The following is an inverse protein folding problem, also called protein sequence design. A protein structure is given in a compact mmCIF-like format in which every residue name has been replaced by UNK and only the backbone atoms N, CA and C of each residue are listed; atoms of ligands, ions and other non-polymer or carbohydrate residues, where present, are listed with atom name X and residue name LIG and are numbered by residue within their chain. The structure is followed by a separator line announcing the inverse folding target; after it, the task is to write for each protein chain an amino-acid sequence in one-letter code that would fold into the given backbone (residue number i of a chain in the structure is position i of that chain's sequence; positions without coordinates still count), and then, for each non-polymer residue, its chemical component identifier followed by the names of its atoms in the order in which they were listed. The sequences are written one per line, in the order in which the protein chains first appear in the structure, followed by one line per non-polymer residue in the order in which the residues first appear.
data_IF_974763591906
#
_entry.id   IF_974763591906
#
_cell.length_a   1.000
_cell.length_b   1.000
_cell.length_c   1.000
_cell.angle_alpha   90.00
_cell.angle_beta   90.00
_cell.angle_gamma   90.00
#
_symmetry.space_group_name_H-M   'P 1'
#
loop_
_entity.id
_entity.type
_entity.pdbx_description
1 polymer ?
#
# COMPACT_ATOMS: atom_id res chain seq x y z
N UNK A 1 -15.77 -2.57 11.48
CA UNK A 1 -16.86 -2.01 11.59
C UNK A 1 -17.41 -1.76 10.53
N UNK A 2 -19.00 -0.85 10.56
CA UNK A 2 -19.29 -0.29 9.44
C UNK A 2 -18.99 0.90 8.92
N UNK A 3 -18.08 1.51 9.90
CA UNK A 3 -17.11 2.93 9.61
C UNK A 3 -16.50 2.87 8.91
N UNK A 4 -15.40 1.85 9.29
CA UNK A 4 -14.21 1.57 8.71
C UNK A 4 -14.68 0.65 7.15
N UNK A 5 -16.02 -0.02 7.32
CA UNK A 5 -16.01 -0.63 5.79
C UNK A 5 -16.15 0.95 4.70
N UNK A 6 -16.99 1.77 5.29
CA UNK A 6 -17.84 2.82 4.83
C UNK A 6 -17.05 3.65 4.24
N UNK A 7 -15.37 3.93 5.03
CA UNK A 7 -14.46 4.69 4.35
C UNK A 7 -13.63 4.21 3.42
N UNK A 8 -13.64 2.39 3.57
CA UNK A 8 -13.00 2.02 2.64
C UNK A 8 -13.33 1.65 0.84
N UNK A 9 -14.92 1.54 1.24
CA UNK A 9 -15.41 1.69 0.05
C UNK A 9 -15.58 2.79 -0.63
N UNK A 10 -15.65 4.29 -0.09
CA UNK A 10 -15.61 5.67 -0.52
C UNK A 10 -13.92 5.60 -0.76
N UNK A 11 -12.94 5.46 -0.62
CA UNK A 11 -11.86 4.98 -0.68
C UNK A 11 -11.63 4.68 -2.48
N UNK A 12 -12.14 3.19 -2.38
CA UNK A 12 -11.71 2.47 -3.79
C UNK A 12 -13.00 2.90 -4.60
N UNK A 13 -13.93 4.14 -4.25
CA UNK A 13 -14.51 4.75 -5.25
C UNK A 13 -14.08 5.82 -6.25
N UNK A 14 -13.29 6.60 -5.31
CA UNK A 14 -12.76 7.87 -5.29
C UNK A 14 -11.22 7.91 -5.43
N UNK A 15 -10.84 6.07 -6.20
CA UNK A 15 -9.63 6.01 -6.70
C UNK A 15 -8.52 6.63 -5.30
N UNK A 16 -8.66 6.58 -4.51
CA UNK A 16 -7.67 7.10 -3.20
C UNK A 16 -6.60 5.67 -2.78
N UNK A 17 -5.10 5.58 -3.12
CA UNK A 17 -4.66 5.06 -2.74
C UNK A 17 -4.54 4.51 -1.01
N UNK A 18 -4.97 3.35 -0.69
CA UNK A 18 -5.00 2.77 0.84
C UNK A 18 -3.27 1.69 0.90
N UNK A 19 -2.87 2.51 2.17
CA UNK A 19 -2.12 1.85 2.72
C UNK A 19 -2.60 0.61 3.98
N UNK A 20 -2.08 -0.29 3.98
CA UNK A 20 -2.30 -1.12 5.23
C UNK A 20 -1.10 -1.24 5.91
N UNK A 21 -1.23 -0.76 7.07
CA UNK A 21 0.10 -0.83 8.16
C UNK A 21 -0.40 -1.95 9.11
N UNK A 22 1.00 -2.47 9.90
CA UNK A 22 0.96 -3.48 10.98
C UNK A 22 2.19 -4.14 11.10
N UNK A 23 1.73 -5.13 12.19
CA UNK A 23 2.99 -5.74 12.66
C UNK A 23 3.21 -7.30 12.12
N UNK A 24 4.26 -8.09 11.82
CA UNK A 24 4.03 -9.09 11.50
C UNK A 24 3.14 -10.20 11.57
N UNK A 25 2.52 -10.98 11.08
CA UNK A 25 1.16 -11.54 11.28
C UNK A 25 0.20 -11.17 11.35
N UNK A 26 -0.36 -9.38 11.34
CA UNK A 26 -1.41 -9.05 12.09
C UNK A 26 -2.09 -9.43 10.85
N UNK A 27 -1.89 -9.97 9.34
CA UNK A 27 -2.88 -9.92 8.17
C UNK A 27 -2.99 -9.17 7.48
N UNK A 28 -1.88 -7.76 7.28
CA UNK A 28 -2.14 -7.13 6.11
C UNK A 28 -2.57 -7.59 4.96
N UNK A 29 -1.75 -8.19 4.76
CA UNK A 29 -2.19 -8.74 3.22
C UNK A 29 -3.34 -9.99 3.06
N UNK A 30 -3.99 -10.32 4.18
CA UNK A 30 -5.58 -10.59 3.83
C UNK A 30 -6.41 -9.25 3.73
N UNK A 31 -6.13 -7.91 4.40
CA UNK A 31 -6.86 -7.20 4.59
C UNK A 31 -6.66 -5.96 2.74
N UNK A 32 -5.42 -6.18 2.68
CA UNK A 32 -5.07 -5.56 1.86
C UNK A 32 -5.65 -6.26 -0.03
N UNK A 33 -5.95 -7.73 0.37
CA UNK A 33 -6.71 -9.04 -0.77
C UNK A 33 -8.42 -8.36 -0.56
N UNK A 34 -8.89 -8.44 0.44
CA UNK A 34 -10.36 -8.07 1.18
C UNK A 34 -10.64 -6.52 0.22
N UNK A 35 -9.46 -5.27 0.66
CA UNK A 35 -9.70 -3.97 -0.49
C UNK A 35 -9.70 -3.99 -1.84
N UNK A 36 -8.43 -4.93 -2.23
CA UNK A 36 -8.14 -5.08 -3.64
C UNK A 36 -9.97 -6.03 -4.41
N UNK A 37 -10.78 -7.18 -3.61
CA UNK A 37 -12.20 -7.12 -4.09
C UNK A 37 -13.00 -6.30 -3.99
N UNK A 38 -12.88 -5.14 -3.61
CA UNK A 38 -13.89 -3.97 -3.80
C UNK A 38 -13.60 -3.48 -4.76
N UNK A 39 -12.27 -3.35 -6.18
CA UNK A 39 -12.17 -2.75 -7.02
C UNK A 39 -13.01 -3.39 -8.27
N UNK A 40 -13.30 -2.02 -9.20
CA UNK A 40 -13.79 -2.38 -10.09
C UNK A 40 -13.56 -3.63 -11.15
N UNK A 41 -14.81 -4.45 -11.49
CA UNK A 41 -14.22 -5.64 -11.95
C UNK A 41 -13.81 -5.40 -13.29
N UNK A 42 -14.00 -4.24 -14.52
CA UNK A 42 -13.31 -3.70 -15.26
C UNK A 42 -11.99 -3.23 -15.36
N UNK A 43 -11.63 -3.04 -13.96
CA UNK A 43 -10.41 -2.43 -13.63
C UNK A 43 -9.07 -3.69 -13.99
N UNK A 44 -8.19 -2.87 -15.04
CA UNK A 44 -6.83 -4.15 -14.63
C UNK A 44 -5.82 -3.83 -13.87
N UNK A 45 -6.00 -5.32 -13.44
CA UNK A 45 -4.92 -5.35 -11.92
C UNK A 45 -3.76 -5.83 -11.89
N UNK A 46 -2.50 -5.40 -11.72
CA UNK A 46 -1.08 -5.85 -11.54
C UNK A 46 -0.80 -5.83 -10.15
N UNK A 47 -0.83 -7.37 -9.47
CA UNK A 47 -0.53 -7.39 -8.35
C UNK A 47 1.64 -7.39 -8.32
N UNK A 48 2.00 -7.30 -7.50
CA UNK A 48 3.47 -7.71 -7.50
C UNK A 48 3.47 -8.02 -5.35
N UNK A 49 4.42 -8.99 -5.52
CA UNK A 49 4.60 -9.38 -4.53
C UNK A 49 6.04 -10.30 -4.62
N UNK A 50 6.90 -10.63 -3.36
CA UNK A 50 7.52 -11.45 -3.08
C UNK A 50 7.54 -13.12 -3.51
N UNK A 51 6.56 -13.50 -2.27
CA UNK A 51 5.49 -14.67 -2.39
C UNK A 51 4.16 -14.06 -2.89
N UNK A 52 3.86 -14.94 -4.21
CA UNK A 52 2.42 -14.97 -4.50
C UNK A 52 1.02 -14.98 -3.88
N UNK A 53 0.57 -14.39 -3.03
CA UNK A 53 -0.39 -14.74 -1.54
C UNK A 53 -2.11 -14.30 -1.88
N UNK A 54 -1.59 -13.04 -3.02
CA UNK A 54 -3.21 -12.32 -3.12
C UNK A 54 -3.80 -12.63 -4.05
N UNK A 55 -5.00 -13.34 -4.11
CA UNK A 55 -5.75 -14.26 -4.57
C UNK A 55 -7.18 -13.35 -5.19
N UNK A 56 -6.92 -12.64 -6.56
CA UNK A 56 -7.98 -11.53 -6.99
C UNK A 56 -9.02 -12.41 -7.87
N UNK A 57 -10.24 -12.00 -7.92
CA UNK A 57 -11.49 -12.75 -8.27
C UNK A 57 -11.62 -12.45 -9.82
N UNK A 58 -11.04 -10.99 -10.04
CA UNK A 58 -11.50 -10.08 -11.51
C UNK A 58 -10.95 -10.74 -12.05
N UNK A 59 -11.55 -10.37 -13.82
CA UNK A 59 -10.93 -11.01 -14.76
C UNK A 59 -9.97 -10.68 -15.68
N UNK A 60 -9.41 -9.61 -15.26
CA UNK A 60 -8.33 -8.98 -15.46
C UNK A 60 -6.80 -8.61 -14.20
N UNK A 61 -6.47 -9.60 -13.95
CA UNK A 61 -5.34 -9.76 -13.02
C UNK A 61 -4.48 -10.23 -13.50
N UNK A 62 -2.87 -9.52 -14.02
CA UNK A 62 -1.36 -9.90 -13.74
C UNK A 62 -0.97 -9.77 -12.65
N UNK A 63 -0.40 -10.87 -12.13
CA UNK A 63 0.69 -11.59 -10.73
C UNK A 63 2.09 -11.60 -11.33
N UNK A 64 2.39 -10.65 -10.66
CA UNK A 64 4.28 -10.39 -10.48
C UNK A 64 4.59 -10.81 -9.58
N UNK A 65 5.38 -11.96 -9.28
CA UNK A 65 6.73 -12.09 -8.40
C UNK A 65 7.83 -12.46 -8.42
N UNK A 66 8.14 -11.77 -7.33
CA UNK A 66 9.77 -11.83 -7.47
C UNK A 66 10.27 -13.09 -6.70
N UNK A 67 11.84 -12.85 -7.47
CA UNK A 67 12.85 -14.14 -7.62
C UNK A 67 13.71 -13.63 -6.71
N UNK A 68 14.16 -14.08 -5.61
CA UNK A 68 15.70 -14.10 -5.25
C UNK A 68 16.70 -14.03 -6.24
N UNK A 69 17.80 -13.61 -6.00
CA UNK A 69 18.73 -14.37 -6.75
C UNK A 69 19.83 -15.73 -6.60
N UNK A 70 19.86 -16.05 -7.47
CA UNK A 70 20.74 -17.36 -7.21
C UNK A 70 21.94 -17.46 -6.29
N UNK A 71 22.52 -18.47 -5.92
CA UNK A 71 23.69 -18.30 -5.10
C UNK A 71 25.41 -17.95 -5.84
N UNK A 72 24.97 -17.36 -7.33
CA UNK A 72 25.87 -17.44 -7.99
C UNK A 72 25.86 -15.71 -8.47
N UNK A 73 24.61 -15.08 -7.72
CA UNK A 73 23.73 -14.05 -8.33
C UNK A 73 23.16 -13.93 -9.32
N UNK A 74 22.99 -14.54 -10.08
CA UNK A 74 22.31 -14.79 -11.55
C UNK A 74 20.79 -14.53 -11.27
N UNK A 75 20.03 -13.87 -12.19
CA UNK A 75 18.84 -14.41 -12.32
C UNK A 75 17.42 -13.39 -11.15
N UNK A 76 18.12 -13.08 -10.31
CA UNK A 76 17.17 -12.30 -9.58
C UNK A 76 16.12 -10.80 -10.22
N UNK A 77 15.21 -10.97 -9.58
CA UNK A 77 14.13 -10.09 -10.46
C UNK A 77 13.39 -9.37 -8.93
N UNK A 78 13.71 -8.24 -8.42
CA UNK A 78 13.41 -7.29 -7.04
C UNK A 78 12.12 -6.65 -7.66
N UNK A 79 11.19 -6.35 -6.27
CA UNK A 79 9.76 -6.02 -6.00
C UNK A 79 9.75 -4.66 -7.06
N UNK A 80 10.87 -3.71 -6.59
CA UNK A 80 11.12 -2.52 -7.52
C UNK A 80 11.24 -2.43 -9.23
N UNK A 81 11.99 -3.60 -9.88
CA UNK A 81 12.25 -3.90 -11.49
C UNK A 81 10.83 -4.19 -12.00
N UNK A 82 9.80 -5.31 -10.86
CA UNK A 82 8.56 -5.82 -10.94
C UNK A 82 7.67 -4.37 -11.09
N UNK A 83 7.59 -3.66 -10.19
CA UNK A 83 6.47 -1.95 -10.48
C UNK A 83 6.87 -1.40 -11.26
N UNK A 84 8.18 -1.12 -11.88
CA UNK A 84 8.56 -0.33 -12.87
C UNK A 84 7.95 -1.34 -14.33
N UNK A 85 8.43 -2.38 -14.48
CA UNK A 85 7.84 -3.54 -15.32
C UNK A 85 5.62 -3.18 -15.71
N UNK A 86 4.98 -3.23 -13.96
CA UNK A 86 3.97 -2.97 -14.44
C UNK A 86 3.67 -1.80 -14.79
N UNK A 87 4.01 -0.52 -14.83
CA UNK A 87 3.64 0.40 -15.12
C UNK A 87 3.73 0.85 -16.68
N UNK A 88 4.35 -0.07 -17.15
CA UNK A 88 4.13 -0.37 -18.91
C UNK A 88 3.13 -1.45 -19.20
N UNK A 89 2.28 -1.95 -18.44
CA UNK A 89 1.40 -3.07 -19.06
C UNK A 89 -0.13 -2.06 -18.56
N UNK A 90 -0.20 -0.95 -18.52
CA UNK A 90 -1.36 -0.46 -18.81
C UNK A 90 -2.29 -1.01 -17.35
N UNK A 91 -1.88 -0.78 -16.48
CA UNK A 91 -2.88 -1.26 -15.03
C UNK A 91 -3.88 0.08 -14.94
N UNK A 92 -5.34 -0.63 -14.59
CA UNK A 92 -5.67 1.13 -13.55
C UNK A 92 -5.38 1.08 -12.36
N UNK A 93 -4.92 -0.14 -12.02
CA UNK A 93 -4.47 -0.49 -10.52
C UNK A 93 -3.36 -1.06 -9.99
N UNK A 94 -1.96 -0.79 -9.08
CA UNK A 94 -0.90 -1.05 -9.03
C UNK A 94 -1.49 -2.41 -7.73
N UNK A 95 -0.91 -3.36 -7.21
CA UNK A 95 -1.19 -3.48 -5.60
C UNK A 95 0.49 -4.58 -5.55
N UNK A 96 0.99 -3.62 -4.28
CA UNK A 96 2.34 -4.14 -3.99
C UNK A 96 1.95 -4.77 -2.52
N UNK A 97 2.29 -6.10 -2.93
CA UNK A 97 2.05 -7.16 -1.50
C UNK A 97 2.42 -6.25 -0.01
N UNK A 98 3.74 -5.88 -0.11
CA UNK A 98 4.46 -5.08 1.00
C UNK A 98 5.86 -4.18 0.41
N UNK A 99 6.00 -3.65 0.83
CA UNK A 99 6.59 -2.11 0.47
C UNK A 99 7.66 -2.34 1.59
N UNK A 100 9.00 -2.38 1.84
CA UNK A 100 10.46 -2.81 2.49
C UNK A 100 11.41 -1.98 2.30
N UNK A 101 11.78 -1.40 0.94
CA UNK A 101 12.99 -0.81 0.67
C UNK A 101 12.54 0.52 -0.81
N UNK A 102 13.48 0.13 -1.33
CA UNK A 102 13.21 1.28 -2.62
C UNK A 102 12.39 1.40 -3.55
N UNK A 103 11.61 0.57 -3.77
CA UNK A 103 10.37 -0.14 -4.59
C UNK A 103 9.32 1.08 -4.21
N UNK A 104 9.26 1.62 -2.56
CA UNK A 104 8.50 2.49 -2.33
C UNK A 104 8.59 3.89 -3.31
N UNK A 105 9.42 4.21 -3.61
CA UNK A 105 9.77 5.42 -4.83
C UNK A 105 8.96 5.29 -5.90
N UNK A 106 9.02 4.14 -6.30
CA UNK A 106 8.53 3.50 -7.46
C UNK A 106 7.17 3.58 -7.87
N UNK A 107 6.46 2.75 -6.32
CA UNK A 107 4.94 2.88 -6.09
C UNK A 107 4.41 4.36 -6.00
N UNK A 108 4.90 5.56 -4.96
CA UNK A 108 4.63 6.79 -4.65
C UNK A 108 4.16 7.50 -6.20
N UNK A 109 5.50 7.17 -7.18
CA UNK A 109 5.36 8.01 -8.04
C UNK A 109 4.16 7.48 -9.05
N UNK A 110 3.82 5.91 -8.91
CA UNK A 110 2.69 5.34 -9.38
C UNK A 110 1.57 5.70 -9.02
N UNK A 111 1.23 6.10 -7.95
CA UNK A 111 0.02 6.54 -7.29
C UNK A 111 -0.40 7.72 -7.73
N UNK A 112 0.59 8.79 -7.75
CA UNK A 112 0.64 9.93 -8.49
C UNK A 112 0.66 10.33 -10.05
N UNK A 113 0.86 9.20 -10.52
CA UNK A 113 0.90 9.75 -12.48
C UNK A 113 0.34 8.22 -12.85
N UNK A 114 -1.03 8.42 -12.65
CA UNK A 114 -2.05 7.83 -13.63
C UNK A 114 -2.18 6.23 -13.23
N UNK A 115 -2.02 5.81 -11.76
CA UNK A 115 -2.32 4.66 -11.22
C UNK A 115 -2.77 4.97 -9.91
N UNK A 116 -3.48 5.64 -9.89
CA UNK A 116 -4.55 6.39 -8.70
C UNK A 116 -4.90 5.21 -8.02
N UNK A 117 -5.02 4.71 -7.01
CA UNK A 117 -6.18 4.24 -6.16
C UNK A 117 -5.49 2.92 -5.93
N UNK A 118 -4.00 2.63 -6.34
CA UNK A 118 -3.38 1.76 -5.72
C UNK A 118 -3.13 1.43 -4.38
N UNK A 119 -2.66 0.08 -3.96
CA UNK A 119 -2.70 -0.67 -2.95
C UNK A 119 -1.39 -0.98 -2.66
N UNK A 120 -1.24 -1.13 -1.17
CA UNK A 120 0.13 -1.46 -0.52
C UNK A 120 0.25 -1.84 0.77
N UNK A 121 0.88 -2.82 1.42
CA UNK A 121 0.88 -2.84 2.68
C UNK A 121 2.50 -1.98 3.04
N UNK A 122 2.44 -2.03 4.60
CA UNK A 122 3.75 -1.60 5.31
C UNK A 122 3.87 -2.14 6.98
N UNK A 123 5.47 -2.33 7.13
CA UNK A 123 4.87 -2.85 8.29
C UNK A 123 5.27 -1.39 9.50
N UNK A 124 4.21 -1.21 10.24
CA UNK A 124 4.41 -0.26 11.18
C UNK A 124 3.53 -0.18 12.54
N UNK A 125 3.45 0.77 12.94
CA UNK A 125 2.51 0.38 14.67
C UNK A 125 1.08 1.81 14.65
N UNK A 126 1.23 2.29 14.05
CA UNK A 126 0.19 3.66 13.97
C UNK A 126 0.04 3.77 12.37
N UNK A 127 -0.49 4.80 11.92
CA UNK A 127 -0.63 5.05 10.84
C UNK A 127 0.23 6.50 10.68
N UNK A 128 0.43 7.37 11.54
CA UNK A 128 1.48 7.98 11.59
C UNK A 128 2.94 7.42 11.03
N UNK A 129 3.27 5.96 12.07
CA UNK A 129 4.22 5.52 11.95
C UNK A 129 4.34 5.00 10.03
N UNK A 130 3.24 4.73 9.41
CA UNK A 130 3.01 4.21 8.50
C UNK A 130 3.62 5.09 7.40
N UNK A 131 3.65 6.56 7.41
CA UNK A 131 3.49 7.64 6.58
C UNK A 131 5.01 7.79 6.59
N UNK A 132 5.36 8.20 7.73
CA UNK A 132 7.12 8.43 8.11
C UNK A 132 7.99 7.00 7.76
N UNK A 133 7.90 5.67 7.63
CA UNK A 133 8.33 4.75 7.37
C UNK A 133 8.48 4.91 6.02
N UNK A 134 7.34 5.08 5.43
CA UNK A 134 7.04 5.25 3.24
C UNK A 134 7.73 6.09 3.25
N UNK A 135 8.17 7.18 3.69
CA UNK A 135 8.78 8.28 3.68
C UNK A 135 10.79 7.77 3.37
N UNK A 136 10.77 7.43 4.33
CA UNK A 136 12.16 7.23 4.71
C UNK A 136 12.50 5.54 3.75
N UNK A 137 11.66 4.75 3.84
CA UNK A 137 12.03 3.85 2.64
C UNK A 137 11.94 4.60 1.05
N UNK A 138 11.07 5.48 0.53
CA UNK A 138 11.35 6.29 -0.67
C UNK A 138 12.82 7.04 -0.93
N UNK A 139 13.10 7.73 0.95
CA UNK A 139 14.30 8.09 0.50
C UNK A 139 15.81 6.75 0.74
N UNK A 140 15.55 5.62 0.36
CA UNK A 140 16.69 4.27 0.55
C UNK A 140 16.60 4.37 -1.01
N UNK A 141 15.91 5.15 -2.11
CA UNK A 141 16.11 4.73 -3.39
C UNK A 141 16.95 5.27 -3.99
N UNK A 142 17.64 6.59 -2.70
CA UNK A 142 19.17 7.40 -3.38
C UNK A 142 19.03 7.99 -4.47
N UNK A 143 18.08 8.77 -4.73
CA UNK A 143 17.84 9.66 -6.06
C UNK A 143 18.03 11.20 -5.76
N UNK A 144 18.70 11.29 -4.40
CA UNK A 144 19.49 12.92 -4.25
C UNK A 144 17.42 13.66 -3.88
N UNK A 145 16.44 13.62 -3.50
CA UNK A 145 15.28 14.01 -3.45
C UNK A 145 15.66 15.12 -1.83
N UNK A 146 15.50 15.76 -1.78
CA UNK A 146 14.93 16.34 -0.51
C UNK A 146 13.61 15.71 0.58
N UNK A 147 13.41 15.54 1.92
CA UNK A 147 12.71 15.08 2.45
C UNK A 147 11.43 15.73 2.23
N UNK A 148 11.31 17.22 2.24
CA UNK A 148 9.78 17.97 2.27
C UNK A 148 9.25 17.52 0.78
N UNK A 149 10.11 17.28 0.07
CA UNK A 149 9.69 16.40 -1.47
C UNK A 149 9.14 15.61 -1.27
N UNK A 150 9.52 14.43 -0.92
CA UNK A 150 9.18 12.85 -0.37
C UNK A 150 7.95 13.31 0.86
N UNK A 151 8.21 13.67 1.34
CA UNK A 151 6.74 13.88 2.05
C UNK A 151 5.56 14.49 1.27
N UNK A 152 5.77 15.51 0.57
CA UNK A 152 4.42 15.84 -0.61
C UNK A 152 4.41 14.77 -1.15
N UNK A 153 5.00 14.28 -1.59
CA UNK A 153 5.01 12.96 -2.70
C UNK A 153 4.10 12.02 -1.87
N UNK A 154 4.18 11.45 -0.51
CA UNK A 154 3.47 11.06 0.41
C UNK A 154 2.07 10.80 0.70
N UNK A 155 2.19 12.64 0.60
CA UNK A 155 0.56 13.31 1.19
C UNK A 155 -0.59 13.57 -0.08
N UNK A 156 0.31 13.11 -1.46
CA UNK A 156 -0.08 13.16 -2.83
C UNK A 156 -1.05 11.47 -2.95
N UNK A 157 -0.10 11.19 -2.64
CA UNK A 157 -0.08 9.46 -3.04
C UNK A 157 -1.20 8.86 -2.41
N UNK A 158 -0.84 8.74 -0.79
CA UNK A 158 -1.85 8.13 0.12
C UNK A 158 -2.90 9.12 0.44
N UNK A 159 -4.43 8.31 0.46
CA UNK A 159 -5.79 8.58 0.54
C UNK A 159 -5.74 8.29 2.03
N UNK A 160 -5.67 6.94 2.46
CA UNK A 160 -5.76 6.26 3.35
C UNK A 160 -5.09 5.28 4.17
N UNK A 161 -4.94 5.53 5.44
CA UNK A 161 -4.08 4.40 5.98
C UNK A 161 -4.73 3.83 7.16
N UNK A 162 -5.00 2.30 7.07
CA UNK A 162 -5.45 1.51 7.71
C UNK A 162 -4.69 0.47 8.68
N UNK A 163 -4.61 0.62 9.71
CA UNK A 163 -3.60 -0.23 10.85
C UNK A 163 -4.44 -1.28 11.58
N UNK A 164 -3.68 -2.50 11.21
CA UNK A 164 -4.43 -3.99 11.33
C UNK A 164 -3.49 -4.76 12.39
N UNK A 165 -3.78 -4.70 13.62
CA UNK A 165 -3.14 -5.47 14.56
C UNK A 165 -3.75 -6.54 14.98
N UNK A 166 -3.15 -7.84 14.91
CA UNK A 166 -3.48 -8.54 16.13
C UNK A 166 -3.37 -8.56 17.95
N UNK A 167 -4.78 -8.66 18.31
CA UNK A 167 -5.05 -8.09 19.47
C UNK A 167 -4.88 -10.03 20.45
N UNK A 168 -4.65 -9.18 21.71
CA UNK A 168 -4.09 -10.45 22.53
C UNK A 168 -5.32 -11.29 22.89
N UNK A 169 -6.27 -10.67 22.38
CA UNK A 169 -7.59 -12.36 22.25
C UNK A 169 -7.00 -13.14 21.19
N UNK A 170 -5.75 -12.79 20.32
CA UNK A 170 -5.30 -13.77 18.98
C UNK A 170 -6.50 -13.17 17.48
N UNK A 171 -7.38 -12.08 17.99
CA UNK A 171 -8.10 -12.07 16.77
C UNK A 171 -7.13 -11.23 16.30
N UNK A 172 -7.76 -10.69 14.24
CA UNK A 172 -6.89 -10.11 13.77
C UNK A 172 -7.92 -8.87 13.57
N UNK A 173 -7.76 -7.18 13.80
CA UNK A 173 -8.55 -5.86 13.52
C UNK A 173 -8.05 -4.97 13.51
N UNK A 174 -8.60 -4.39 12.39
CA UNK A 174 -8.51 -2.79 11.97
C UNK A 174 -8.59 -1.92 13.25
N UNK A 175 -7.50 -1.67 14.32
CA UNK A 175 -7.76 -1.06 15.33
C UNK A 175 -7.26 0.68 15.37
N UNK A 176 -7.01 1.43 13.92
CA UNK A 176 -7.24 2.43 13.61
C UNK A 176 -7.37 2.65 12.22
N UNK A 177 -8.36 4.01 11.47
CA UNK A 177 -8.14 4.28 10.44
C UNK A 177 -7.69 5.70 10.12
N UNK A 178 -7.20 5.97 8.84
CA UNK A 178 -6.94 7.77 9.35
C UNK A 178 -6.77 8.08 7.60
N UNK A 179 -7.61 8.98 7.55
CA UNK A 179 -7.64 9.82 5.94
C UNK A 179 -6.36 10.55 6.24
N UNK A 180 -5.54 10.66 5.31
CA UNK A 180 -4.06 11.53 4.40
C UNK A 180 -4.78 12.64 3.70
N UNK A 181 -4.38 14.28 4.33
CA UNK A 181 -4.25 15.06 3.69
C UNK A 181 -3.35 15.86 3.60
N UNK A 182 -2.77 17.18 2.90
CA UNK A 182 -1.86 17.71 2.46
C UNK A 182 -1.80 18.59 4.07
N UNK A 183 -1.13 18.61 4.47
CA UNK A 183 -0.38 19.61 6.05
C UNK A 183 0.64 20.44 5.67
N UNK A 184 1.18 20.73 6.87
CA UNK A 184 2.49 22.07 7.22
C UNK A 184 3.47 21.12 6.25
N UNK A 185 4.00 20.41 7.39
CA UNK A 185 4.87 19.21 7.39
C UNK A 185 4.99 18.20 6.64
N UNK A 186 3.83 18.57 4.93
CA UNK A 186 4.38 17.43 3.98
C UNK A 186 2.32 16.92 4.42
N UNK A 187 1.95 16.22 5.20
CA UNK A 187 0.84 15.61 6.05
C UNK A 187 0.41 16.04 6.74
N UNK A 188 -1.14 15.65 6.46
CA UNK A 188 -2.31 15.49 8.31
C UNK A 188 -2.87 14.25 8.62
N UNK A 189 -3.34 13.86 9.46
CA UNK A 189 -3.68 12.73 9.46
C UNK A 189 -5.36 13.17 10.13
N UNK A 190 -6.43 12.74 9.45
CA UNK A 190 -7.67 12.77 10.33
C UNK A 190 -7.94 11.55 10.74
N UNK A 191 -8.22 11.27 11.68
CA UNK A 191 -8.44 9.60 12.42
C UNK A 191 -10.09 9.37 11.91
N UNK A 192 -10.44 8.15 11.45
CA UNK A 192 -11.71 7.66 11.35
C UNK A 192 -12.51 7.11 12.42
N UNK A 193 -13.34 6.92 13.04
CA UNK A 193 -14.27 6.02 13.82
C UNK A 193 -13.85 4.79 13.72
N UNK A 194 -13.11 4.21 14.42
CA UNK A 194 -13.50 2.35 13.82
C UNK A 194 -14.44 1.56 14.58
N UNK A 195 -14.92 2.06 15.47
CA UNK A 195 -15.97 1.56 16.02
C UNK A 195 -15.60 0.42 16.82
N UNK A 196 -15.33 0.78 18.69
CA UNK A 196 -15.16 0.02 19.52
C UNK A 196 -14.10 -0.88 19.74
N UNK A 197 -13.60 -0.82 21.39
CA UNK A 197 -13.57 -0.87 22.60
C UNK A 197 -11.92 -0.52 22.40
N UNK A 198 -12.42 0.28 23.65
CA UNK A 198 -10.53 0.64 24.59
C UNK A 198 -10.44 -0.76 24.73
#
# INVERSE_FOLDING_TARGET
SPAVAAVVEEAVRDRRSILVSGGTGAGKTTTLGAVASLLHPAERIVTVEDTAELRLGQPHVVRLEARPARSDGGGGVSIRELVRNALRMRPDRIVVGEVRGAEALDMVLAMTTGHDGSLSTIHARSPEAALRRLETLCLMADVGLPHVAVARMVSDAVGLVLQQTRTADGHRRVTAAARVSSGPDGWALQAVDVGGPR
#
